data_IF_555785585342
#
_entry.id   IF_555785585342
#
_cell.length_a   1.000
_cell.length_b   1.000
_cell.length_c   1.000
_cell.angle_alpha   90.00
_cell.angle_beta   90.00
_cell.angle_gamma   90.00
#
_symmetry.space_group_name_H-M   'P 1'
#
loop_
_entity.id
_entity.type
_entity.pdbx_description
1 polymer ?
#
# COMPACT_ATOMS: atom_id res chain seq x y z
N UNK A 1 -3.66 57.57 -28.58
CA UNK A 1 -4.25 56.32 -29.08
C UNK A 1 -3.16 55.50 -27.96
N UNK A 2 -4.06 54.48 -27.41
CA UNK A 2 -3.27 53.09 -26.71
C UNK A 2 -3.20 53.32 -25.67
N UNK A 3 -4.42 52.85 -24.70
CA UNK A 3 -4.10 52.53 -23.35
C UNK A 3 -3.77 50.99 -22.80
N UNK A 4 -3.25 50.43 -21.88
CA UNK A 4 -2.63 49.35 -21.53
C UNK A 4 -3.56 49.27 -20.44
N UNK A 5 -3.89 47.83 -20.54
CA UNK A 5 -5.16 47.17 -19.70
C UNK A 5 -4.82 46.70 -18.65
N UNK A 6 -4.95 46.94 -17.52
CA UNK A 6 -5.05 46.46 -16.10
C UNK A 6 -5.49 45.30 -16.03
N UNK A 7 -4.32 44.37 -15.29
CA UNK A 7 -4.81 42.98 -15.05
C UNK A 7 -5.13 42.89 -13.70
N UNK A 8 -6.65 42.59 -13.51
CA UNK A 8 -6.94 42.20 -12.16
C UNK A 8 -6.46 40.57 -11.45
N UNK A 9 -5.74 40.37 -10.30
CA UNK A 9 -5.23 39.19 -9.92
C UNK A 9 -6.88 38.93 -9.16
N UNK A 10 -7.76 38.46 -9.94
CA UNK A 10 -9.72 37.64 -8.96
C UNK A 10 -9.89 36.91 -10.02
N UNK A 11 -9.70 35.61 -10.04
CA UNK A 11 -10.36 34.59 -10.52
C UNK A 11 -9.31 33.50 -11.02
N UNK A 12 -9.26 32.01 -10.31
CA UNK A 12 -9.64 30.92 -10.83
C UNK A 12 -9.19 29.85 -9.96
N UNK A 13 -9.81 30.16 -9.16
CA UNK A 13 -9.85 28.50 -8.08
C UNK A 13 -10.44 27.42 -8.80
N UNK A 14 -10.05 26.54 -9.46
CA UNK A 14 -10.39 25.34 -9.95
C UNK A 14 -11.97 25.07 -9.08
N UNK A 15 -12.67 24.80 -9.30
CA UNK A 15 -14.06 23.75 -8.57
C UNK A 15 -13.10 22.48 -7.39
N UNK A 16 -13.02 22.56 -6.71
CA UNK A 16 -12.83 21.70 -5.56
C UNK A 16 -14.47 20.86 -6.03
N UNK A 17 -13.60 19.39 -6.47
CA UNK A 17 -14.83 18.37 -6.36
C UNK A 17 -15.26 17.93 -5.37
N UNK A 18 -16.56 18.57 -4.53
CA UNK A 18 -17.74 18.16 -3.91
C UNK A 18 -18.18 16.97 -3.80
N UNK A 19 -17.52 15.59 -3.84
CA UNK A 19 -18.28 14.52 -4.56
C UNK A 19 -19.25 14.56 -3.08
N UNK A 20 -20.43 14.78 -3.53
CA UNK A 20 -21.32 14.13 -2.11
C UNK A 20 -21.42 12.84 -2.22
N UNK A 21 -21.38 12.49 -0.80
CA UNK A 21 -20.74 11.13 -0.77
C UNK A 21 -22.69 10.75 -0.08
N UNK A 22 -23.80 10.20 -0.96
CA UNK A 22 -24.90 9.63 -0.91
C UNK A 22 -24.69 8.17 -1.04
N UNK A 23 -25.30 7.27 0.13
CA UNK A 23 -25.75 5.87 -0.33
C UNK A 23 -26.43 5.74 -0.99
N UNK A 24 -26.35 5.39 -2.32
CA UNK A 24 -27.33 4.60 -3.54
C UNK A 24 -28.20 3.34 -2.82
N UNK A 25 -29.65 3.30 -3.03
CA UNK A 25 -30.17 2.51 -2.35
C UNK A 25 -30.87 1.07 -3.63
N UNK A 26 -30.03 0.91 -4.79
CA UNK A 26 -30.10 0.24 -5.47
C UNK A 26 -29.19 -0.19 -6.24
N UNK A 27 -28.78 -1.24 -7.15
CA UNK A 27 -27.43 -1.83 -7.62
C UNK A 27 -27.46 -1.44 -9.20
N UNK A 28 -28.19 -0.21 -9.47
CA UNK A 28 -28.49 0.41 -10.70
C UNK A 28 -27.66 1.38 -11.25
N UNK A 29 -26.94 2.18 -9.93
CA UNK A 29 -26.72 3.48 -10.18
C UNK A 29 -25.16 3.19 -9.65
N UNK A 30 -24.80 2.38 -10.13
CA UNK A 30 -23.38 1.73 -9.50
C UNK A 30 -22.28 2.22 -10.75
N UNK A 31 -21.36 3.00 -10.42
CA UNK A 31 -20.29 3.40 -11.56
C UNK A 31 -19.22 2.18 -11.92
N UNK A 32 -19.21 2.26 -13.20
CA UNK A 32 -18.22 0.95 -13.69
C UNK A 32 -17.61 0.38 -12.73
N UNK A 33 -17.26 -1.06 -12.78
CA UNK A 33 -16.73 -2.18 -11.29
C UNK A 33 -15.12 -1.25 -11.03
N UNK A 34 -14.64 -0.97 -10.65
CA UNK A 34 -13.50 -0.59 -10.38
C UNK A 34 -12.58 0.63 -10.36
N UNK A 35 -13.70 1.68 -11.15
CA UNK A 35 -13.72 2.72 -11.07
C UNK A 35 -13.33 3.78 -10.21
N UNK A 36 -12.45 4.79 -10.20
CA UNK A 36 -12.58 6.02 -8.98
C UNK A 36 -13.28 6.02 -8.27
N UNK A 37 -14.77 6.61 -8.75
CA UNK A 37 -15.88 6.71 -7.96
C UNK A 37 -16.39 5.48 -7.56
N UNK A 38 -16.37 4.32 -8.08
CA UNK A 38 -16.32 2.91 -7.81
C UNK A 38 -15.79 2.61 -6.42
N UNK A 39 -14.81 3.02 -6.90
CA UNK A 39 -13.56 2.55 -5.48
C UNK A 39 -13.55 3.47 -4.25
N UNK A 40 -13.91 4.89 -4.52
CA UNK A 40 -14.03 5.61 -3.36
C UNK A 40 -15.03 5.74 -2.18
N UNK A 41 -15.99 5.10 -3.23
CA UNK A 41 -17.25 4.85 -1.88
C UNK A 41 -16.84 3.94 -1.17
N UNK A 42 -16.18 2.67 -1.05
CA UNK A 42 -16.03 1.97 -0.64
C UNK A 42 -14.68 1.79 0.52
N UNK A 43 -13.99 2.69 0.76
CA UNK A 43 -12.80 2.47 1.07
C UNK A 43 -12.26 2.87 3.03
N UNK A 44 -13.51 3.66 3.24
CA UNK A 44 -12.84 3.87 4.53
C UNK A 44 -14.87 4.82 5.51
N UNK A 45 -15.13 4.82 6.45
CA UNK A 45 -16.25 5.61 6.88
C UNK A 45 -15.52 6.97 7.56
N UNK A 46 -15.99 8.24 6.28
CA UNK A 46 -15.21 8.88 6.46
C UNK A 46 -16.24 9.76 8.02
N UNK A 47 -17.17 9.51 8.21
CA UNK A 47 -18.18 9.84 9.21
C UNK A 47 -17.72 9.12 11.27
N UNK A 48 -17.00 8.08 10.84
CA UNK A 48 -16.65 7.49 11.89
C UNK A 48 -16.12 8.68 13.26
N UNK A 49 -17.54 8.75 14.21
CA UNK A 49 -17.04 9.57 15.53
C UNK A 49 -15.93 9.03 16.16
N UNK A 50 -15.77 7.34 16.12
CA UNK A 50 -14.42 6.76 16.72
C UNK A 50 -13.86 5.96 15.67
N UNK A 51 -12.99 6.31 15.07
CA UNK A 51 -12.19 5.84 13.82
C UNK A 51 -11.48 4.79 14.18
N UNK A 52 -10.50 5.02 16.06
CA UNK A 52 -9.49 3.91 16.13
C UNK A 52 -10.62 2.57 17.46
N UNK A 53 -11.80 3.24 17.72
CA UNK A 53 -13.12 2.12 18.21
C UNK A 53 -13.12 1.01 17.82
N UNK A 54 -14.16 0.00 18.36
CA UNK A 54 -14.46 -1.29 17.73
C UNK A 54 -15.65 -0.67 16.30
N UNK A 55 -15.47 -1.37 15.71
CA UNK A 55 -16.37 -0.94 14.27
C UNK A 55 -18.27 -1.31 14.81
N UNK A 56 -18.91 -0.58 14.23
CA UNK A 56 -20.12 -0.49 14.52
C UNK A 56 -20.65 -2.28 13.12
N UNK A 57 -21.89 -3.13 14.20
CA UNK A 57 -22.06 -4.04 13.48
C UNK A 57 -22.70 -4.00 12.52
N UNK A 58 -22.94 -3.18 11.61
CA UNK A 58 -24.13 -2.50 10.72
C UNK A 58 -23.13 -2.17 9.92
N UNK A 59 -21.85 -1.48 9.69
CA UNK A 59 -20.83 -1.29 9.24
C UNK A 59 -19.94 -2.53 8.49
N UNK A 60 -19.77 -3.18 9.50
CA UNK A 60 -18.95 -4.65 9.43
C UNK A 60 -19.70 -5.50 8.21
N UNK A 61 -21.21 -5.30 8.12
CA UNK A 61 -22.32 -6.05 7.44
C UNK A 61 -22.16 -5.63 6.25
N UNK A 62 -22.30 -4.09 5.95
CA UNK A 62 -22.32 -3.30 5.05
C UNK A 62 -20.81 -3.34 4.00
N UNK A 63 -19.88 -3.49 4.52
CA UNK A 63 -18.61 -3.81 3.96
C UNK A 63 -18.41 -4.97 3.53
N UNK A 64 -19.30 -6.08 4.17
CA UNK A 64 -19.02 -7.31 3.75
C UNK A 64 -19.96 -7.65 2.46
N UNK A 65 -21.10 -7.12 2.56
CA UNK A 65 -22.06 -6.89 1.24
C UNK A 65 -21.52 -5.95 0.16
N UNK A 66 -20.86 -5.45 0.20
CA UNK A 66 -19.96 -4.36 -1.03
C UNK A 66 -18.62 -5.41 -1.35
N UNK A 67 -18.14 -6.21 -0.49
CA UNK A 67 -17.02 -7.09 -0.91
C UNK A 67 -17.78 -8.17 -1.65
N UNK A 68 -18.92 -8.68 -1.34
CA UNK A 68 -19.23 -9.64 -2.28
C UNK A 68 -20.23 -9.27 -3.79
N UNK A 69 -20.40 -7.94 -3.28
CA UNK A 69 -20.95 -6.99 -5.28
C UNK A 69 -19.39 -7.04 -5.57
N UNK A 70 -18.27 -6.64 -5.29
CA UNK A 70 -17.09 -6.64 -5.44
C UNK A 70 -16.86 -8.00 -6.25
N UNK A 71 -16.81 -8.74 -5.44
CA UNK A 71 -16.19 -10.12 -5.63
C UNK A 71 -16.92 -10.57 -7.21
N UNK A 72 -18.01 -10.36 -7.20
CA UNK A 72 -19.10 -10.67 -8.29
C UNK A 72 -18.29 -9.62 -9.64
N UNK A 73 -18.51 -8.70 -9.32
CA UNK A 73 -18.24 -7.31 -10.34
C UNK A 73 -16.23 -8.17 -11.05
N UNK A 74 -15.30 -8.36 -10.09
CA UNK A 74 -13.99 -8.68 -10.78
C UNK A 74 -14.13 -10.53 -11.19
N UNK A 75 -14.60 -11.21 -10.53
CA UNK A 75 -14.60 -12.61 -11.07
C UNK A 75 -15.37 -12.61 -12.73
N UNK A 76 -15.98 -12.00 -12.45
CA UNK A 76 -17.10 -11.27 -14.07
C UNK A 76 -16.06 -11.17 -15.37
N UNK A 77 -15.50 -9.78 -14.67
CA UNK A 77 -14.62 -9.11 -15.68
C UNK A 77 -13.23 -10.16 -15.98
N UNK A 78 -12.94 -11.22 -14.87
CA UNK A 78 -11.54 -11.68 -15.33
C UNK A 78 -11.63 -13.02 -16.18
N UNK A 79 -13.13 -13.69 -16.08
CA UNK A 79 -13.51 -15.15 -16.63
C UNK A 79 -14.39 -14.57 -17.52
N UNK A 80 -14.27 -13.57 -17.90
CA UNK A 80 -15.12 -13.11 -19.63
C UNK A 80 -14.20 -13.29 -20.28
N UNK A 81 -14.22 -13.67 -21.69
CA UNK A 81 -13.44 -13.28 -22.53
C UNK A 81 -13.13 -12.23 -23.44
N UNK A 82 -14.25 -11.16 -23.04
CA UNK A 82 -14.31 -10.06 -23.87
C UNK A 82 -13.06 -9.41 -22.92
N UNK A 83 -13.37 -9.03 -21.61
CA UNK A 83 -12.30 -8.02 -20.87
C UNK A 83 -11.18 -9.03 -19.77
N UNK A 84 -11.28 -9.99 -19.66
CA UNK A 84 -10.14 -11.09 -18.75
C UNK A 84 -8.92 -11.31 -19.63
N UNK A 85 -8.14 -11.74 -19.08
CA UNK A 85 -6.63 -11.50 -19.45
C UNK A 85 -6.29 -13.31 -19.75
N UNK A 86 -5.35 -13.69 -20.89
CA UNK A 86 -4.90 -14.74 -21.20
C UNK A 86 -4.39 -15.76 -20.43
N UNK A 87 -4.03 -15.38 -19.33
CA UNK A 87 -3.63 -16.48 -18.10
C UNK A 87 -4.74 -16.95 -17.72
N UNK A 88 -6.00 -15.99 -17.09
CA UNK A 88 -6.77 -16.39 -16.13
C UNK A 88 -7.73 -17.38 -17.61
N UNK A 89 -8.31 -16.91 -17.93
CA UNK A 89 -9.15 -17.78 -19.38
C UNK A 89 -8.66 -18.82 -19.56
N UNK A 90 -7.09 -18.90 -19.95
CA UNK A 90 -6.82 -20.71 -19.98
C UNK A 90 -6.76 -21.17 -18.48
N UNK A 91 -6.54 -20.18 -17.79
CA UNK A 91 -6.39 -21.27 -16.12
C UNK A 91 -7.85 -21.82 -16.20
N UNK A 92 -8.98 -21.28 -16.43
CA UNK A 92 -10.33 -21.24 -15.92
C UNK A 92 -10.61 -22.97 -16.85
N UNK A 93 -10.23 -23.32 -17.91
CA UNK A 93 -10.45 -24.15 -18.50
C UNK A 93 -10.28 -25.78 -17.53
N UNK A 94 -8.93 -25.33 -16.77
CA UNK A 94 -8.58 -26.87 -15.79
C UNK A 94 -9.29 -26.51 -14.80
N UNK A 95 -10.39 -25.73 -14.21
CA UNK A 95 -11.23 -26.20 -12.98
C UNK A 95 -12.43 -27.20 -13.43
N UNK A 96 -12.74 -27.94 -12.27
CA UNK A 96 -14.00 -28.34 -12.11
C UNK A 96 -14.97 -27.65 -12.22
N UNK A 97 -14.97 -26.31 -11.80
CA UNK A 97 -16.07 -25.53 -11.61
C UNK A 97 -16.22 -24.36 -12.56
N UNK A 98 -16.94 -23.43 -12.86
CA UNK A 98 -17.48 -22.31 -13.67
C UNK A 98 -17.14 -20.89 -12.68
N UNK A 99 -15.55 -20.65 -12.94
CA UNK A 99 -15.09 -19.17 -11.93
C UNK A 99 -16.08 -18.37 -11.68
N UNK A 100 -17.34 -17.88 -12.96
CA UNK A 100 -18.18 -17.21 -12.61
C UNK A 100 -19.39 -17.53 -12.16
N UNK A 101 -19.21 -18.57 -11.51
CA UNK A 101 -20.60 -18.94 -10.59
C UNK A 101 -20.04 -18.68 -9.30
N UNK A 102 -18.71 -18.27 -8.59
CA UNK A 102 -18.72 -17.35 -7.48
C UNK A 102 -19.34 -15.88 -7.39
N UNK A 103 -20.40 -15.83 -6.08
CA UNK A 103 -21.27 -14.72 -5.93
C UNK A 103 -20.56 -14.37 -5.18
N UNK A 104 -19.67 -14.55 -3.87
CA UNK A 104 -19.43 -13.79 -2.52
C UNK A 104 -17.62 -14.37 -2.55
N UNK A 105 -17.73 -13.20 -1.45
CA UNK A 105 -16.06 -13.48 -0.62
C UNK A 105 -15.66 -15.11 -0.44
N UNK A 106 -16.31 -15.57 0.16
CA UNK A 106 -16.28 -17.19 0.60
C UNK A 106 -16.06 -18.17 -0.36
N UNK A 107 -17.01 -17.94 -1.33
CA UNK A 107 -16.74 -18.83 -2.72
C UNK A 107 -15.51 -18.41 -3.12
N UNK A 108 -14.86 -17.51 -3.34
CA UNK A 108 -13.30 -17.74 -4.11
C UNK A 108 -12.34 -18.94 -3.20
N UNK A 109 -12.85 -19.48 -1.84
CA UNK A 109 -12.24 -20.41 -1.58
C UNK A 109 -12.04 -21.72 -2.18
N UNK A 110 -13.13 -21.73 -3.32
CA UNK A 110 -13.00 -22.89 -4.67
C UNK A 110 -12.14 -22.94 -5.12
N UNK A 111 -11.33 -21.62 -5.48
CA UNK A 111 -9.92 -21.86 -5.59
C UNK A 111 -8.72 -22.17 -5.29
N UNK A 112 -7.96 -23.12 -5.99
CA UNK A 112 -6.89 -23.46 -5.24
C UNK A 112 -6.06 -22.28 -5.15
N UNK A 113 -5.29 -22.25 -3.76
CA UNK A 113 -3.96 -21.27 -3.78
C UNK A 113 -3.45 -21.25 -5.45
N UNK A 114 -3.17 -19.39 -4.70
CA UNK A 114 -2.64 -19.03 -6.02
C UNK A 114 -0.67 -18.80 -5.90
N UNK A 115 -0.15 -19.71 -7.06
CA UNK A 115 1.19 -19.77 -6.88
C UNK A 115 2.30 -18.92 -6.85
N UNK A 116 3.47 -18.65 -6.46
CA UNK A 116 4.26 -17.78 -5.89
C UNK A 116 4.99 -17.69 -7.68
N UNK A 117 5.45 -18.84 -8.13
CA UNK A 117 5.78 -19.24 -8.87
C UNK A 117 5.52 -18.85 -10.16
N UNK A 118 4.14 -18.60 -10.70
CA UNK A 118 3.08 -18.17 -11.58
C UNK A 118 3.50 -16.64 -12.03
N UNK A 119 4.05 -15.94 -11.07
CA UNK A 119 4.37 -14.69 -11.08
C UNK A 119 6.25 -14.22 -12.00
N UNK A 120 6.75 -15.89 -12.11
CA UNK A 120 8.20 -15.60 -12.43
C UNK A 120 8.00 -16.32 -14.11
N UNK A 121 9.10 -15.11 -14.46
CA UNK A 121 9.44 -15.52 -16.08
C UNK A 121 8.13 -15.43 -17.00
N UNK A 122 8.66 -15.83 -18.44
CA UNK A 122 7.50 -16.37 -19.37
C UNK A 122 7.50 -14.37 -19.81
N UNK A 123 6.25 -14.60 -20.49
CA UNK A 123 6.18 -13.13 -21.09
C UNK A 123 4.42 -12.56 -20.23
N UNK A 124 4.79 -11.36 -19.63
CA UNK A 124 4.11 -10.61 -18.57
C UNK A 124 2.87 -10.45 -19.14
N UNK A 125 2.96 -9.63 -20.36
CA UNK A 125 2.31 -9.84 -21.27
C UNK A 125 0.92 -10.69 -21.37
N UNK A 126 0.86 -12.06 -20.57
CA UNK A 126 -0.51 -12.76 -20.33
C UNK A 126 -1.31 -12.72 -19.80
N UNK A 127 -0.62 -11.15 -18.33
CA UNK A 127 -1.73 -11.21 -17.45
C UNK A 127 -2.24 -9.66 -17.68
N UNK A 128 -2.35 -9.12 -19.04
CA UNK A 128 -2.59 -7.89 -19.79
C UNK A 128 -4.30 -8.16 -19.42
N UNK A 129 -5.60 -7.98 -18.87
CA UNK A 129 -6.70 -8.09 -19.17
C UNK A 129 -6.99 -7.05 -20.33
N UNK A 130 -7.68 -7.73 -21.35
CA UNK A 130 -8.35 -7.07 -22.82
C UNK A 130 -9.03 -5.54 -22.29
N UNK A 131 -9.69 -5.98 -21.46
CA UNK A 131 -10.47 -4.57 -20.74
C UNK A 131 -9.78 -3.37 -21.04
N UNK A 132 -8.35 -3.92 -20.60
CA UNK A 132 -6.92 -2.50 -20.38
C UNK A 132 -6.06 -2.64 -21.39
N UNK A 133 -6.80 -3.23 -22.74
CA UNK A 133 -5.61 -3.17 -23.62
C UNK A 133 -5.51 -1.48 -24.41
N UNK A 134 -4.61 -1.30 -24.76
CA UNK A 134 -4.48 0.19 -25.18
C UNK A 134 -3.87 1.42 -23.92
N UNK A 135 -4.03 1.23 -22.68
CA UNK A 135 -3.21 1.53 -21.55
C UNK A 135 -1.99 1.93 -21.41
N UNK A 136 -1.73 2.71 -20.90
CA UNK A 136 0.39 2.39 -20.65
C UNK A 136 0.16 1.49 -19.72
N UNK A 137 1.27 1.07 -19.65
CA UNK A 137 1.56 -0.05 -19.13
C UNK A 137 3.14 -0.09 -18.05
N UNK A 138 3.24 -1.09 -16.59
CA UNK A 138 4.36 -0.71 -15.98
C UNK A 138 4.67 -2.24 -15.78
N UNK A 139 5.64 -2.29 -15.18
CA UNK A 139 6.59 -3.54 -14.82
C UNK A 139 6.61 -3.80 -13.25
N UNK A 140 6.26 -4.08 -12.57
CA UNK A 140 6.80 -4.00 -11.29
C UNK A 140 7.45 -5.30 -10.56
N UNK A 141 8.56 -4.99 -9.82
CA UNK A 141 9.30 -6.60 -9.21
C UNK A 141 9.14 -6.79 -7.81
N UNK A 142 8.85 -7.55 -7.37
CA UNK A 142 9.50 -8.15 -5.66
C UNK A 142 10.61 -8.77 -6.10
N UNK A 143 11.59 -8.90 -5.37
CA UNK A 143 12.57 -9.53 -4.85
C UNK A 143 13.78 -9.58 -6.09
N UNK A 144 14.12 -10.57 -6.29
CA UNK A 144 15.22 -11.05 -7.21
C UNK A 144 17.10 -10.85 -6.69
N UNK A 145 17.56 -11.25 -5.58
CA UNK A 145 18.48 -11.25 -5.34
C UNK A 145 19.29 -12.90 -5.68
N UNK A 146 18.69 -14.19 -5.95
CA UNK A 146 19.15 -14.85 -6.25
C UNK A 146 18.34 -15.92 -7.30
N UNK A 147 17.50 -15.02 -8.20
CA UNK A 147 16.95 -15.93 -9.32
C UNK A 147 15.66 -14.55 -9.93
N UNK A 148 15.07 -15.31 -11.00
CA UNK A 148 13.92 -14.78 -11.58
C UNK A 148 13.06 -13.57 -10.96
N UNK A 149 13.01 -12.27 -11.19
CA UNK A 149 11.79 -11.68 -10.05
C UNK A 149 10.45 -12.10 -10.35
N UNK A 150 9.62 -11.85 -9.51
CA UNK A 150 8.26 -11.61 -9.58
C UNK A 150 7.75 -10.62 -10.36
N UNK A 151 7.19 -10.55 -11.05
CA UNK A 151 6.69 -9.29 -12.12
C UNK A 151 5.11 -9.09 -12.04
N UNK A 152 4.97 -8.39 -11.67
CA UNK A 152 3.37 -7.85 -11.88
C UNK A 152 2.95 -6.52 -13.28
N UNK A 153 2.44 -7.18 -13.59
CA UNK A 153 2.04 -6.23 -15.14
C UNK A 153 0.92 -4.93 -14.71
N UNK A 154 1.34 -3.85 -14.60
CA UNK A 154 0.22 -2.90 -14.27
C UNK A 154 -0.06 -1.80 -15.26
N UNK A 155 -1.29 -1.01 -15.14
CA UNK A 155 -1.70 0.30 -15.76
C UNK A 155 -1.93 1.55 -14.95
N UNK A 156 -3.16 1.07 -13.92
CA UNK A 156 -3.41 2.68 -13.06
C UNK A 156 -3.56 2.00 -11.23
N UNK A 157 -3.09 0.63 -10.95
CA UNK A 157 -3.38 0.10 -9.81
C UNK A 157 -2.66 1.08 -8.63
N UNK A 158 -1.72 1.53 -9.18
CA UNK A 158 -0.58 2.05 -8.64
C UNK A 158 -1.03 3.73 -8.14
N UNK A 159 -1.94 4.24 -9.03
CA UNK A 159 -1.95 5.64 -8.51
C UNK A 159 -3.72 5.46 -8.18
N UNK A 160 -3.73 4.80 -8.21
CA UNK A 160 -5.97 4.48 -7.50
C UNK A 160 -5.59 4.05 -6.21
N UNK A 161 -4.51 3.02 -6.18
CA UNK A 161 -4.29 3.35 -4.54
C UNK A 161 -3.69 3.62 -3.73
N UNK A 162 -3.13 4.79 -4.10
CA UNK A 162 -2.43 6.15 -3.76
C UNK A 162 -2.92 7.05 -3.59
N UNK A 163 -4.05 7.69 -4.68
CA UNK A 163 -5.29 8.28 -4.30
C UNK A 163 -6.15 7.76 -3.28
N UNK A 164 -6.49 6.64 -2.86
CA UNK A 164 -7.07 6.69 -1.90
C UNK A 164 -6.11 6.11 -0.45
N UNK A 165 -5.31 6.14 -0.52
CA UNK A 165 -4.21 5.96 0.53
C UNK A 165 -4.03 7.90 1.13
N UNK A 166 -3.69 8.62 -0.16
CA UNK A 166 -4.19 10.21 0.26
C UNK A 166 -5.35 10.66 1.30
N UNK A 167 -6.90 9.97 0.84
CA UNK A 167 -8.00 10.12 1.31
C UNK A 167 -7.22 10.08 3.63
N UNK A 168 -6.49 8.95 3.61
CA UNK A 168 -6.67 9.02 5.38
C UNK A 168 -6.07 9.51 5.97
N UNK A 169 -5.01 10.12 5.12
CA UNK A 169 -3.59 11.29 5.41
C UNK A 169 -4.48 12.50 5.88
N UNK A 170 -4.17 12.75 7.44
CA UNK A 170 -4.48 14.14 7.93
C UNK A 170 -3.87 15.08 7.16
N UNK A 171 -4.45 15.75 6.71
CA UNK A 171 -3.72 17.41 5.96
C UNK A 171 -3.03 18.01 6.79
N UNK A 172 -3.34 18.25 8.13
CA UNK A 172 -2.48 19.36 9.10
C UNK A 172 -0.63 18.64 9.22
N UNK A 173 -0.82 16.80 8.88
CA UNK A 173 0.38 16.65 9.15
C UNK A 173 0.86 16.01 7.26
N UNK A 174 -0.05 16.44 6.33
CA UNK A 174 0.34 16.15 5.23
C UNK A 174 -0.13 17.18 3.65
N UNK A 175 0.08 18.21 4.22
CA UNK A 175 -0.46 19.22 3.66
C UNK A 175 -0.47 19.14 2.10
N UNK A 176 -2.10 19.56 1.70
CA UNK A 176 -2.10 20.16 0.16
C UNK A 176 -0.78 20.63 -0.59
N UNK A 177 -0.32 20.69 -1.65
CA UNK A 177 0.75 21.41 -2.02
C UNK A 177 2.15 21.30 -1.51
N UNK A 178 2.43 20.28 -0.40
CA UNK A 178 3.67 20.61 -0.11
C UNK A 178 4.29 18.84 -0.88
N UNK A 179 6.04 19.54 -0.82
CA UNK A 179 6.56 18.64 -1.58
C UNK A 179 6.75 17.74 -0.91
N UNK A 180 7.43 16.20 -1.75
CA UNK A 180 7.50 15.32 -0.71
C UNK A 180 8.94 14.55 -0.93
N UNK A 181 9.58 13.48 -0.16
CA UNK A 181 10.50 13.13 -0.34
C UNK A 181 10.40 11.24 -0.64
N UNK A 182 10.76 10.94 -1.36
CA UNK A 182 10.27 9.37 -1.23
C UNK A 182 12.19 9.01 -1.27
N UNK A 183 12.37 8.55 -0.08
CA UNK A 183 13.52 7.81 0.72
C UNK A 183 13.24 6.34 0.60
N UNK A 184 13.55 5.75 -0.53
CA UNK A 184 13.11 5.01 -0.75
C UNK A 184 13.91 3.82 -2.39
N UNK A 185 13.66 2.59 -2.33
CA UNK A 185 14.13 2.14 -3.36
C UNK A 185 13.03 2.43 -4.83
N UNK A 186 14.45 2.55 -5.64
CA UNK A 186 14.10 3.18 -7.06
C UNK A 186 13.99 2.41 -8.20
N UNK A 187 13.60 2.75 -9.20
CA UNK A 187 13.91 1.41 -10.66
C UNK A 187 12.90 0.63 -10.63
N UNK A 188 12.98 -0.57 -10.72
CA UNK A 188 11.57 -1.54 -10.83
C UNK A 188 10.39 -1.53 -9.84
N UNK A 189 10.22 -0.81 -8.79
CA UNK A 189 10.22 -1.11 -7.76
C UNK A 189 8.89 -0.19 -7.70
N UNK A 190 7.61 -0.68 -7.14
CA UNK A 190 6.37 0.39 -7.58
C UNK A 190 6.15 1.55 -6.53
N UNK A 191 6.64 1.51 -5.88
CA UNK A 191 7.28 2.75 -4.36
C UNK A 191 7.08 3.90 -5.09
N UNK A 192 8.33 4.29 -6.15
CA UNK A 192 9.14 5.27 -6.71
C UNK A 192 7.53 5.99 -7.07
N UNK A 193 6.94 5.38 -8.49
CA UNK A 193 5.94 5.92 -9.35
C UNK A 193 4.84 6.15 -8.28
N UNK A 194 4.39 4.95 -7.29
CA UNK A 194 3.29 5.79 -6.42
C UNK A 194 3.57 6.71 -5.80
N UNK A 195 4.44 7.23 -4.95
CA UNK A 195 5.17 8.31 -4.01
C UNK A 195 4.51 9.40 -4.67
N UNK A 196 5.56 9.13 -5.95
CA UNK A 196 5.55 10.28 -7.48
C UNK A 196 4.16 10.82 -7.74
N UNK A 197 3.13 10.09 -8.06
CA UNK A 197 1.87 10.45 -8.00
C UNK A 197 1.00 10.58 -6.98
N UNK A 198 1.50 10.40 -5.45
CA UNK A 198 1.02 11.02 -4.24
C UNK A 198 1.23 12.09 -4.30
N UNK A 199 2.18 12.65 -4.53
CA UNK A 199 2.83 14.41 -4.43
C UNK A 199 2.09 14.76 -5.23
N UNK A 200 2.04 14.33 -6.56
CA UNK A 200 1.38 14.74 -7.58
C UNK A 200 -0.31 15.38 -7.40
N UNK A 201 -0.24 13.99 -6.89
CA UNK A 201 -2.45 14.39 -6.80
C UNK A 201 -2.56 15.33 -5.33
N UNK A 202 -1.94 15.67 -4.59
CA UNK A 202 -1.82 16.28 -3.51
C UNK A 202 -1.89 18.00 -3.71
N UNK A 203 -1.41 17.69 -5.41
CA UNK A 203 -0.39 18.98 -5.92
C UNK A 203 0.58 19.37 -5.32
N UNK A 204 1.91 18.51 -5.07
CA UNK A 204 3.44 18.80 -4.77
C UNK A 204 4.35 18.14 -5.31
N UNK A 205 5.12 18.56 -5.27
CA UNK A 205 6.48 18.18 -6.11
C UNK A 205 7.11 16.71 -5.08
N UNK A 206 7.71 16.12 -6.34
CA UNK A 206 8.25 14.55 -5.54
C UNK A 206 9.52 14.73 -5.98
N UNK A 207 10.48 14.46 -4.62
CA UNK A 207 11.84 14.34 -4.88
C UNK A 207 12.33 12.99 -4.29
N UNK A 208 13.13 11.97 -5.17
CA UNK A 208 13.35 10.87 -5.17
C UNK A 208 15.37 11.21 -5.02
N UNK A 209 15.76 9.74 -4.30
CA UNK A 209 16.95 9.20 -4.03
C UNK A 209 17.59 8.07 -4.89
N UNK A 210 18.54 7.94 -5.62
CA UNK A 210 18.89 6.97 -6.36
C UNK A 210 19.32 5.89 -4.87
N UNK A 211 18.37 4.64 -4.84
CA UNK A 211 18.49 3.29 -3.96
C UNK A 211 18.80 1.83 -4.54
N UNK A 212 19.36 1.01 -4.78
CA UNK A 212 19.26 -0.15 -5.24
C UNK A 212 19.75 -0.66 -4.00
N UNK A 213 18.09 -1.45 -3.52
CA UNK A 213 18.27 -2.77 -1.93
C UNK A 213 19.23 -3.76 -2.70
N UNK A 214 19.39 -4.07 -3.88
CA UNK A 214 19.96 -5.37 -4.40
C UNK A 214 21.39 -5.17 -4.73
N UNK A 215 21.75 -4.58 -4.55
CA UNK A 215 23.35 -4.08 -3.76
C UNK A 215 23.75 -4.45 -2.62
N UNK A 216 22.77 -3.78 -1.56
CA UNK A 216 22.55 -3.82 -0.42
C UNK A 216 22.91 -5.18 0.16
N UNK A 217 21.71 -5.56 -0.42
CA UNK A 217 21.50 -7.24 -0.19
C UNK A 217 23.21 -8.06 -0.13
N UNK A 218 23.52 -7.54 -1.76
CA UNK A 218 24.44 -8.64 -2.07
C UNK A 218 25.86 -8.12 -1.57
N UNK A 219 26.23 -7.18 -1.01
CA UNK A 219 27.32 -6.73 -0.32
C UNK A 219 26.83 -7.50 1.56
N UNK A 220 25.98 -7.22 2.08
CA UNK A 220 25.71 -7.82 3.45
C UNK A 220 25.96 -9.68 3.33
N UNK A 221 25.49 -10.09 2.41
CA UNK A 221 25.56 -11.40 1.99
C UNK A 221 27.16 -11.65 1.55
N UNK A 222 27.65 -11.11 1.21
CA UNK A 222 29.03 -10.99 0.86
C UNK A 222 30.20 -10.71 1.89
N UNK A 223 29.47 -10.47 2.93
CA UNK A 223 29.77 -10.22 4.76
C UNK A 223 30.84 -9.31 4.47
N UNK A 224 30.67 -7.77 3.51
CA UNK A 224 30.89 -6.40 2.80
C UNK A 224 29.88 -5.69 3.91
N UNK A 225 29.85 -5.72 5.35
CA UNK A 225 28.99 -4.95 6.27
C UNK A 225 29.52 -3.47 6.17
N UNK A 226 30.42 -3.02 6.13
CA UNK A 226 31.04 -1.25 6.06
C UNK A 226 30.64 -1.12 4.59
N UNK A 227 31.09 -1.87 3.36
CA UNK A 227 30.34 -1.48 1.91
C UNK A 227 29.37 -0.83 2.17
N UNK A 228 27.77 -1.53 2.78
CA UNK A 228 26.91 -1.52 3.30
C UNK A 228 26.57 -0.32 3.76
N UNK A 229 26.91 0.02 4.70
CA UNK A 229 27.03 1.44 5.60
C UNK A 229 27.37 2.53 4.91
N UNK A 230 28.66 2.66 4.31
CA UNK A 230 28.96 3.38 3.43
C UNK A 230 28.36 3.86 2.41
N UNK A 231 27.53 2.77 1.36
CA UNK A 231 26.15 3.02 0.57
C UNK A 231 24.98 4.01 1.50
N UNK A 232 24.62 3.19 2.74
CA UNK A 232 23.47 3.98 3.58
C UNK A 232 24.06 5.64 3.53
N UNK A 233 24.98 5.62 4.04
CA UNK A 233 25.41 7.01 4.44
C UNK A 233 25.01 7.65 2.97
N UNK A 234 25.66 7.55 1.47
CA UNK A 234 25.65 7.92 0.30
C UNK A 234 24.26 8.37 -0.01
N UNK A 235 23.08 7.59 0.13
CA UNK A 235 21.61 7.53 0.26
C UNK A 235 21.51 8.31 1.07
N UNK A 236 21.68 8.90 2.34
CA UNK A 236 21.35 9.74 3.52
C UNK A 236 22.10 11.16 3.07
N UNK A 237 23.02 11.28 2.16
CA UNK A 237 23.80 12.16 2.02
C UNK A 237 23.02 12.91 0.62
N UNK A 238 22.11 12.11 0.11
CA UNK A 238 21.43 12.47 -1.30
C UNK A 238 20.12 13.01 -0.88
N UNK A 239 19.61 12.54 0.43
CA UNK A 239 18.33 13.14 0.65
C UNK A 239 18.29 14.37 1.71
N UNK A 240 19.44 14.30 2.13
CA UNK A 240 19.92 15.57 3.45
C UNK A 240 20.48 17.33 2.02
N UNK A 241 20.63 16.69 1.14
CA UNK A 241 21.06 18.11 0.27
C UNK A 241 19.47 18.23 -0.38
N UNK A 242 18.67 17.32 -0.52
CA UNK A 242 17.73 17.59 -0.54
C UNK A 242 16.53 18.99 0.21
N UNK A 243 16.92 18.00 1.19
CA UNK A 243 16.16 18.32 2.84
C UNK A 243 16.73 20.10 2.38
N UNK A 244 17.90 20.20 2.86
CA UNK A 244 18.75 21.51 2.82
C UNK A 244 18.51 22.44 1.48
N UNK A 245 18.28 22.42 0.42
CA UNK A 245 18.33 23.08 -0.78
C UNK A 245 16.87 24.08 -0.55
N UNK A 246 16.43 24.19 0.19
CA UNK A 246 15.34 25.34 0.52
C UNK A 246 13.93 25.16 -0.51
N UNK A 247 13.51 23.58 -0.90
CA UNK A 247 12.34 23.27 -1.15
C UNK A 247 11.58 23.07 -0.29
N UNK A 248 10.01 22.82 -0.34
CA UNK A 248 8.85 23.50 0.73
C UNK A 248 8.68 21.69 1.31
N UNK A 249 9.85 20.91 1.23
CA UNK A 249 9.58 19.61 1.78
C UNK A 249 8.75 19.03 2.93
N UNK A 250 7.59 18.67 3.27
CA UNK A 250 6.93 18.19 4.47
C UNK A 250 6.69 17.21 4.42
N UNK A 251 6.91 16.01 4.01
CA UNK A 251 6.48 14.54 3.58
C UNK A 251 6.77 13.99 3.00
N UNK A 252 7.37 12.98 3.96
CA UNK A 252 8.30 11.73 3.18
C UNK A 252 7.70 10.54 3.55
N UNK A 253 8.45 9.61 2.73
CA UNK A 253 8.14 8.22 2.36
C UNK A 253 9.86 7.72 2.45
N UNK A 254 9.33 6.75 3.71
CA UNK A 254 11.08 6.06 4.13
C UNK A 254 10.88 4.79 4.45
N UNK A 255 11.87 3.83 5.64
CA UNK A 255 11.78 2.56 6.11
C UNK A 255 12.34 3.09 7.03
N UNK A 256 12.15 2.26 8.32
CA UNK A 256 12.48 2.18 9.54
C UNK A 256 14.07 2.75 9.90
N UNK A 257 15.17 1.87 9.44
CA UNK A 257 16.82 2.12 8.97
C UNK A 257 16.70 3.42 8.69
N UNK A 258 16.44 3.83 7.43
CA UNK A 258 16.99 5.07 6.49
C UNK A 258 16.27 6.34 7.37
N UNK A 259 15.05 6.44 8.45
CA UNK A 259 14.21 7.10 9.22
C UNK A 259 16.05 7.41 10.04
N UNK A 260 16.54 5.98 10.60
CA UNK A 260 16.83 6.27 11.85
C UNK A 260 17.87 7.22 11.11
N UNK A 261 18.76 6.68 9.98
CA UNK A 261 20.25 7.50 9.60
C UNK A 261 19.90 8.59 9.36
N UNK A 262 18.45 8.94 9.01
CA UNK A 262 18.49 10.57 8.10
C UNK A 262 18.37 10.73 9.62
N UNK A 263 17.65 10.85 10.84
CA UNK A 263 17.24 11.49 12.13
C UNK A 263 18.83 11.98 12.88
N UNK A 264 19.09 11.05 12.82
CA UNK A 264 20.87 10.93 13.16
C UNK A 264 21.57 11.65 12.28
N UNK A 265 21.57 11.52 11.35
CA UNK A 265 22.50 12.84 10.18
C UNK A 265 21.55 14.62 10.61
N UNK A 266 20.42 14.81 11.10
CA UNK A 266 19.85 15.91 11.38
C UNK A 266 20.30 16.16 12.51
N UNK A 267 20.94 15.14 14.05
CA UNK A 267 21.00 14.95 14.74
C UNK A 267 22.39 15.82 15.26
N UNK A 268 23.38 14.69 13.97
CA UNK A 268 24.81 15.38 13.99
C UNK A 268 25.09 16.68 13.90
N UNK A 269 24.40 17.49 12.69
CA UNK A 269 24.32 18.44 12.00
C UNK A 269 23.15 19.82 12.97
N UNK A 270 23.09 19.15 14.61
CA UNK A 270 22.31 20.27 14.76
C UNK A 270 20.91 20.60 15.09
N UNK A 271 20.21 19.74 14.66
CA UNK A 271 18.61 19.92 14.06
C UNK A 271 17.81 18.88 14.20
N UNK A 272 16.61 19.16 13.51
CA UNK A 272 15.86 17.87 13.44
C UNK A 272 14.76 17.88 11.90
N UNK A 273 14.10 16.50 11.65
CA UNK A 273 13.48 16.61 10.80
C UNK A 273 12.09 17.82 10.90
N UNK A 274 11.93 17.94 12.38
CA UNK A 274 10.32 19.08 12.14
C UNK A 274 11.30 20.60 12.18
N UNK A 275 12.26 20.78 12.48
CA UNK A 275 13.25 21.96 12.10
C UNK A 275 13.48 22.42 10.83
N UNK A 276 13.54 21.11 9.82
CA UNK A 276 13.61 21.21 8.66
C UNK A 276 12.53 21.44 7.85
N UNK A 277 11.07 21.30 8.92
CA UNK A 277 9.83 21.22 8.20
C UNK A 277 9.56 20.05 7.64
N UNK A 278 9.48 19.03 8.35
CA UNK A 278 8.94 17.85 7.65
C UNK A 278 7.85 18.01 8.83
N UNK A 279 6.37 17.48 8.36
CA UNK A 279 5.32 17.55 9.18
C UNK A 279 4.47 15.25 9.21
N UNK A 280 4.77 14.90 8.58
CA UNK A 280 4.23 13.79 8.35
C UNK A 280 5.30 12.98 7.68
N UNK A 281 5.29 11.58 8.12
CA UNK A 281 6.22 10.38 7.48
C UNK A 281 4.96 9.17 7.33
N UNK A 282 4.95 8.44 6.30
CA UNK A 282 4.42 7.32 6.13
C UNK A 282 5.93 6.37 5.74
N UNK A 283 5.87 5.70 6.46
CA UNK A 283 6.28 4.18 6.01
C UNK A 283 5.86 2.74 6.42
N UNK A 284 7.49 1.98 5.48
CA UNK A 284 6.70 0.52 5.23
C UNK A 284 8.01 -0.48 5.85
N UNK A 285 7.61 -1.59 6.35
CA UNK A 285 8.49 -2.67 5.76
C UNK A 285 8.78 -3.41 7.28
N UNK A 286 9.07 -4.59 6.95
CA UNK A 286 8.45 -5.82 8.45
C UNK A 286 9.43 -5.01 9.68
N UNK A 287 10.16 -4.30 9.87
CA UNK A 287 10.99 -3.68 10.85
C UNK A 287 10.39 -2.50 11.73
N UNK A 288 9.15 -2.73 11.62
CA UNK A 288 7.44 -1.56 12.49
C UNK A 288 7.64 -2.47 13.47
N UNK A 289 8.47 -2.69 14.33
CA UNK A 289 7.91 -2.55 16.06
C UNK A 289 7.33 -2.30 16.34
N UNK A 290 6.37 -2.63 17.37
CA UNK A 290 6.09 -1.34 18.34
C UNK A 290 7.02 -0.73 18.89
N UNK A 291 7.77 -1.51 20.09
CA UNK A 291 9.04 -0.73 20.43
C UNK A 291 9.83 -0.06 19.50
N UNK A 292 10.36 -0.07 18.31
CA UNK A 292 10.42 0.57 17.51
C UNK A 292 9.83 2.07 17.11
N UNK A 293 8.72 1.18 16.65
CA UNK A 293 7.70 3.29 16.61
C UNK A 293 6.92 3.77 17.59
N UNK A 294 7.38 3.49 19.01
CA UNK A 294 7.64 4.31 20.02
C UNK A 294 8.58 4.95 20.29
N UNK A 295 9.77 4.50 19.73
CA UNK A 295 11.50 4.96 20.02
C UNK A 295 11.75 6.10 18.80
N UNK A 296 11.14 5.72 17.39
CA UNK A 296 10.71 6.60 16.55
C UNK A 296 9.69 7.82 16.62
N UNK A 297 8.78 7.50 17.37
CA UNK A 297 7.91 8.27 17.82
C UNK A 297 8.20 9.78 18.59
N UNK A 298 8.45 8.81 19.85
CA UNK A 298 8.98 9.74 21.05
C UNK A 298 10.27 10.40 21.26
N UNK A 299 11.59 9.34 20.77
CA UNK A 299 12.78 10.37 20.46
C UNK A 299 13.46 10.72 19.19
N UNK A 300 13.09 9.66 18.16
CA UNK A 300 13.65 10.44 16.56
C UNK A 300 13.00 11.37 16.25
N UNK A 301 11.43 11.75 16.63
CA UNK A 301 10.42 12.56 15.35
C UNK A 301 10.33 13.34 17.13
N UNK A 302 10.89 13.34 18.01
CA UNK A 302 10.17 14.37 19.00
C UNK A 302 8.77 14.69 19.62
N UNK A 303 8.14 13.79 19.31
CA UNK A 303 6.83 13.47 19.04
C UNK A 303 6.08 15.14 18.36
N UNK A 304 6.94 15.67 17.73
CA UNK A 304 6.72 16.78 16.51
C UNK A 304 6.21 16.35 14.87
N UNK A 305 6.51 14.87 14.62
CA UNK A 305 6.23 14.56 13.29
C UNK A 305 5.49 13.63 13.32
N UNK A 306 4.27 13.40 12.69
CA UNK A 306 3.80 12.05 12.66
C UNK A 306 3.87 11.19 11.75
N UNK A 307 3.91 9.98 12.10
CA UNK A 307 4.39 9.11 11.84
C UNK A 307 3.09 7.42 11.22
N UNK A 308 3.08 7.40 10.32
CA UNK A 308 1.99 6.41 9.98
C UNK A 308 2.39 5.27 9.12
N UNK A 309 2.96 3.82 10.47
CA UNK A 309 3.21 2.56 9.50
C UNK A 309 1.97 2.11 8.42
N UNK A 310 2.49 1.68 7.05
CA UNK A 310 1.75 0.89 6.43
C UNK A 310 2.26 -0.34 6.09
N UNK A 311 1.75 -1.60 5.92
CA UNK A 311 2.18 -2.92 5.28
C UNK A 311 1.71 -3.20 3.65
N UNK A 312 2.58 -3.02 2.98
CA UNK A 312 1.92 -3.26 1.50
C UNK A 312 3.02 -3.59 0.69
N UNK A 313 2.60 -4.54 -0.48
CA UNK A 313 3.73 -4.98 -1.29
C UNK A 313 3.27 -5.01 -2.93
N UNK A 314 3.55 -5.48 -3.80
CA UNK A 314 3.46 -5.71 -5.36
C UNK A 314 2.09 -5.92 -5.60
N UNK A 315 2.00 -7.14 -4.66
CA UNK A 315 0.58 -7.83 -4.74
C UNK A 315 -0.60 -7.12 -4.19
N UNK A 316 -0.72 -6.68 -3.13
CA UNK A 316 -1.49 -6.37 -2.34
C UNK A 316 -2.38 -4.65 -2.90
N UNK A 317 -1.31 -3.71 -2.65
CA UNK A 317 -1.22 -2.60 -2.67
C UNK A 317 -0.77 -1.77 -1.19
N UNK A 318 -1.50 -1.08 -0.62
CA UNK A 318 -0.97 -0.83 0.72
C UNK A 318 -1.98 -0.85 1.53
N UNK A 319 -1.59 -1.71 2.99
CA UNK A 319 -2.18 -1.80 3.79
C UNK A 319 -2.22 -0.71 4.97
N UNK A 320 -3.42 0.16 5.79
CA UNK A 320 -3.47 1.23 6.30
C UNK A 320 -3.11 0.55 7.38
N UNK A 321 -2.04 1.72 8.84
CA UNK A 321 -2.44 1.61 9.79
C UNK A 321 -3.70 1.99 10.59
N UNK A 322 -4.12 1.33 11.24
CA UNK A 322 -5.43 1.74 12.41
C UNK A 322 -4.77 3.41 13.22
N UNK A 323 -5.50 3.82 12.85
CA UNK A 323 -5.23 5.31 13.72
C UNK A 323 -4.37 5.20 15.05
N UNK A 324 -3.29 6.00 15.08
CA UNK A 324 -2.85 5.60 16.98
C UNK A 324 -3.94 5.74 17.90
N UNK A 325 -3.64 5.05 19.04
CA UNK A 325 -4.46 5.47 19.79
C UNK A 325 -3.73 4.86 20.92
N UNK A 326 -3.67 5.88 22.07
CA UNK A 326 -2.51 5.54 23.26
C UNK A 326 -2.80 4.12 24.45
N UNK A 327 -4.27 3.47 23.83
CA UNK A 327 -4.65 2.15 24.48
C UNK A 327 -4.19 1.10 23.76
N UNK A 328 -3.28 1.42 22.51
CA UNK A 328 -3.19 0.62 21.86
C UNK A 328 -1.38 0.01 22.07
N UNK A 329 -0.81 0.98 22.47
CA UNK A 329 0.42 0.73 22.97
C UNK A 329 1.57 0.55 22.01
N UNK A 330 0.97 1.25 21.20
CA UNK A 330 2.48 1.67 19.84
C UNK A 330 1.78 0.27 19.15
N UNK A 331 0.60 -0.43 19.60
CA UNK A 331 0.46 -1.69 18.68
C UNK A 331 0.20 -1.37 17.55
N UNK A 332 1.01 -1.81 16.36
CA UNK A 332 0.38 -1.65 14.81
C UNK A 332 -0.29 -2.41 14.26
N UNK A 333 -1.52 -2.39 13.91
CA UNK A 333 -2.83 -2.89 13.41
C UNK A 333 -2.57 -2.83 12.12
N UNK A 334 -2.73 -3.34 10.95
CA UNK A 334 -2.68 -3.25 9.34
C UNK A 334 -4.02 -3.33 8.76
N UNK A 335 -4.76 -2.79 8.30
CA UNK A 335 -6.12 -3.36 7.00
C UNK A 335 -5.68 -3.14 5.97
N UNK A 336 -6.32 -4.18 5.31
CA UNK A 336 -5.97 -4.42 4.00
C UNK A 336 -6.48 -3.18 3.22
N UNK A 337 -6.81 -2.57 1.60
CA UNK A 337 -7.51 -1.72 1.04
C UNK A 337 -8.42 -2.69 0.60
N UNK A 338 -10.05 -2.64 1.61
CA UNK A 338 -10.62 -3.62 0.68
C UNK A 338 -11.66 -2.49 -0.16
N UNK A 339 -12.77 -2.75 -1.20
CA UNK A 339 -12.69 -4.33 -1.23
C UNK A 339 -11.36 -4.57 -2.51
N UNK A 340 -10.88 -4.27 -2.84
CA UNK A 340 -9.49 -4.24 -3.79
C UNK A 340 -8.34 -5.11 -3.21
N UNK A 341 -8.56 -5.39 -2.37
CA UNK A 341 -7.61 -6.50 -1.69
C UNK A 341 -7.73 -6.91 -0.05
N UNK A 342 -7.54 -8.27 0.23
CA UNK A 342 -8.43 -8.56 1.57
C UNK A 342 -7.06 -9.55 2.38
N UNK A 343 -7.04 -9.00 3.37
CA UNK A 343 -6.22 -10.06 3.94
C UNK A 343 -6.65 -10.90 4.96
N UNK A 344 -6.72 -12.25 5.24
CA UNK A 344 -6.92 -13.07 6.05
C UNK A 344 -5.86 -13.45 6.93
N UNK A 345 -6.04 -13.65 8.35
CA UNK A 345 -5.18 -14.45 9.09
C UNK A 345 -5.27 -15.88 9.39
N UNK A 346 -4.83 -16.97 8.50
CA UNK A 346 -5.44 -18.30 8.44
C UNK A 346 -4.33 -18.86 9.17
N UNK A 347 -5.02 -20.46 9.54
CA UNK A 347 -4.33 -21.68 10.72
C UNK A 347 -2.67 -21.84 9.00
N UNK A 348 -1.85 -22.52 9.92
CA UNK A 348 -1.02 -23.00 9.44
C UNK A 348 -0.84 -24.06 8.44
N UNK A 349 -1.79 -24.89 9.25
CA UNK A 349 -1.76 -26.25 8.65
C UNK A 349 -3.21 -26.46 8.06
N UNK A 350 -4.05 -25.69 8.09
CA UNK A 350 -5.44 -25.19 7.23
C UNK A 350 -5.67 -24.34 6.95
N UNK A 351 -4.90 -23.64 5.95
CA UNK A 351 -5.49 -22.37 5.48
C UNK A 351 -6.55 -22.31 4.79
N UNK A 352 -7.86 -22.75 4.76
CA UNK A 352 -9.01 -22.80 4.58
C UNK A 352 -9.57 -22.15 5.66
N UNK A 353 -9.17 -22.04 7.35
CA UNK A 353 -10.03 -21.60 8.56
C UNK A 353 -9.13 -20.30 8.59
N UNK A 354 -9.41 -18.92 9.15
CA UNK A 354 -9.19 -18.30 10.02
C UNK A 354 -8.79 -18.54 11.23
N UNK A 355 -8.06 -17.88 11.91
CA UNK A 355 -7.39 -18.61 13.66
C UNK A 355 -8.44 -17.19 13.72
N UNK A 356 -8.58 -17.27 15.38
CA UNK A 356 -9.24 -16.48 16.54
C UNK A 356 -8.95 -15.19 16.36
N UNK A 357 -9.50 -14.06 17.16
CA UNK A 357 -8.82 -12.86 17.37
C UNK A 357 -7.80 -12.59 18.18
N UNK A 358 -6.81 -12.19 17.93
CA UNK A 358 -5.50 -12.41 18.67
C UNK A 358 -4.51 -13.88 18.51
N UNK A 359 -5.37 -15.13 18.05
CA UNK A 359 -4.19 -15.61 17.32
C UNK A 359 -3.30 -15.39 16.13
N UNK A 360 -2.44 -15.96 16.37
CA UNK A 360 -1.18 -15.93 15.49
C UNK A 360 -1.77 -16.89 14.10
N UNK A 361 -1.52 -16.45 12.71
CA UNK A 361 -1.51 -17.34 11.88
C UNK A 361 -0.73 -17.03 10.44
N UNK A 362 -0.91 -17.19 9.38
CA UNK A 362 0.23 -17.17 7.94
C UNK A 362 -1.15 -15.98 7.47
N UNK A 363 -0.73 -14.90 7.24
CA UNK A 363 -1.42 -14.06 6.21
C UNK A 363 -1.50 -14.35 4.77
N UNK A 364 -3.03 -14.41 4.24
CA UNK A 364 -3.73 -14.84 3.15
C UNK A 364 -4.09 -13.67 2.88
N UNK A 365 -3.56 -13.47 1.08
CA UNK A 365 -3.82 -12.31 0.39
C UNK A 365 -4.91 -12.91 -0.57
N UNK A 366 -5.61 -11.74 -0.92
CA UNK A 366 -6.55 -11.68 -2.03
C UNK A 366 -6.26 -10.65 -2.78
N UNK A 367 -6.41 -10.49 -4.16
CA UNK A 367 -6.10 -8.92 -4.97
C UNK A 367 -7.48 -9.22 -6.07
N UNK A 368 -8.48 -8.27 -5.62
CA UNK A 368 -9.88 -8.09 -6.70
C UNK A 368 -9.46 -6.55 -7.14
N UNK A 369 -8.29 -6.48 -8.08
CA UNK A 369 -8.47 -4.93 -9.01
C UNK A 369 -9.14 -5.49 -10.95
N UNK A 370 -9.24 -4.35 -11.74
CA UNK A 370 -9.64 -4.71 -12.84
C UNK A 370 -8.44 -5.35 -13.34
N UNK A 371 -6.45 -4.86 -12.89
CA UNK A 371 -5.70 -5.65 -13.83
C UNK A 371 -5.06 -6.60 -13.23
N UNK A 372 -5.66 -7.23 -11.77
CA UNK A 372 -4.97 -8.29 -11.09
C UNK A 372 -6.34 -9.06 -10.07
N UNK A 373 -6.16 -10.15 -10.71
CA UNK A 373 -7.44 -11.17 -10.01
C UNK A 373 -5.96 -12.12 -9.15
N UNK A 374 -6.04 -12.54 -7.72
CA UNK A 374 -5.42 -13.05 -6.87
C UNK A 374 -6.42 -13.93 -5.83
N UNK A 375 -6.85 -15.22 -6.19
CA UNK A 375 -8.06 -15.63 -5.33
C UNK A 375 -7.84 -16.77 -4.04
N UNK A 376 -6.56 -15.86 -3.37
CA UNK A 376 -6.18 -16.58 -2.24
C UNK A 376 -4.63 -16.56 -2.22
N UNK A 377 -3.51 -15.86 -1.72
CA UNK A 377 -1.86 -16.58 -1.80
C UNK A 377 -1.29 -16.20 -0.59
N UNK A 378 -1.15 -17.47 -0.69
CA UNK A 378 -0.02 -17.27 0.93
C UNK A 378 1.21 -16.26 1.20
N UNK A 379 0.95 -15.33 2.13
CA UNK A 379 1.68 -14.58 2.10
C UNK A 379 3.60 -15.30 2.79
N UNK A 380 4.48 -14.15 2.35
CA UNK A 380 6.04 -14.50 3.09
C UNK A 380 5.69 -13.80 4.79
N UNK A 381 4.54 -13.33 5.45
CA UNK A 381 4.55 -13.22 6.87
C UNK A 381 3.13 -13.66 7.87
N UNK A 382 3.58 -13.58 8.66
CA UNK A 382 2.43 -14.17 9.46
C UNK A 382 2.52 -13.10 10.61
N UNK A 383 1.33 -13.07 11.61
CA UNK A 383 0.74 -12.37 12.24
C UNK A 383 -0.59 -12.76 13.43
N UNK A 384 -0.85 -11.50 14.12
CA UNK A 384 -1.87 -11.50 14.79
C UNK A 384 -3.52 -11.18 13.87
N UNK A 385 -4.57 -12.01 14.24
CA UNK A 385 -5.73 -11.60 13.38
C UNK A 385 -6.45 -10.37 14.59
N UNK A 386 -6.62 -9.41 13.86
CA UNK A 386 -7.43 -8.04 14.81
C UNK A 386 -8.91 -7.89 14.15
N UNK A 387 -9.60 -7.56 15.14
CA UNK A 387 -10.68 -7.22 15.06
C UNK A 387 -11.11 -5.65 14.35
N UNK A 388 -12.35 -5.38 13.54
CA UNK A 388 -12.62 -4.66 13.05
C UNK A 388 -12.61 -3.31 13.54
N UNK A 389 -12.32 -1.97 13.11
CA UNK A 389 -12.61 -0.53 13.91
C UNK A 389 -12.99 0.08 13.16
N UNK A 390 -13.59 1.11 13.62
CA UNK A 390 -14.39 2.55 13.04
C UNK A 390 -13.86 2.85 11.82
N UNK A 391 -12.95 2.77 11.50
CA UNK A 391 -11.92 3.24 10.17
C UNK A 391 -12.02 2.15 9.01
N UNK A 392 -11.82 0.92 9.85
CA UNK A 392 -11.88 0.04 8.58
C UNK A 392 -12.89 -1.56 9.35
N UNK A 393 -14.01 -1.32 9.17
CA UNK A 393 -15.02 -2.05 9.70
C UNK A 393 -15.15 -3.80 8.88
N UNK A 394 -13.58 -4.16 8.87
CA UNK A 394 -13.39 -5.52 8.70
C UNK A 394 -11.90 -5.82 8.92
N UNK A 395 -11.68 -7.45 9.41
CA UNK A 395 -10.48 -7.96 9.87
C UNK A 395 -9.19 -7.47 9.79
N UNK A 396 -8.29 -6.97 10.95
CA UNK A 396 -6.77 -6.25 10.36
C UNK A 396 -5.83 -7.49 10.77
N UNK A 397 -4.58 -7.00 10.64
CA UNK A 397 -3.25 -8.05 11.02
C UNK A 397 -2.69 -7.14 11.37
N UNK A 398 -2.03 -7.59 13.15
CA UNK A 398 -1.23 -7.02 14.04
C UNK A 398 -0.12 -7.67 13.53
N UNK A 399 1.26 -7.25 14.18
CA UNK A 399 2.67 -8.06 14.57
C UNK A 399 3.03 -8.85 13.38
N UNK A 400 2.73 -8.05 12.21
CA UNK A 400 3.33 -8.55 10.69
C UNK A 400 4.78 -9.02 10.85
N UNK A 401 5.50 -10.50 10.72
CA UNK A 401 6.95 -10.84 10.63
C UNK A 401 6.88 -11.36 9.99
N UNK A 402 8.24 -12.16 9.28
CA UNK A 402 8.38 -13.09 8.61
C UNK A 402 7.62 -14.27 8.86
N UNK A 403 7.16 -15.23 8.02
CA UNK A 403 6.66 -16.38 8.03
C UNK A 403 7.50 -17.43 9.03
N UNK A 404 7.60 -17.80 10.08
CA UNK A 404 8.89 -18.31 10.72
C UNK A 404 9.70 -19.63 10.27
N UNK A 405 8.96 -20.43 9.03
CA UNK A 405 9.51 -21.64 8.55
C UNK A 405 10.18 -20.97 7.73
N UNK A 406 10.46 -19.69 7.02
CA UNK A 406 11.27 -18.92 5.91
C UNK A 406 12.16 -18.35 6.38
N UNK A 407 11.70 -17.52 7.93
CA UNK A 407 12.81 -16.66 8.72
C UNK A 407 14.15 -17.68 9.15
N UNK A 408 14.38 -19.05 9.19
CA UNK A 408 14.93 -19.87 9.51
C UNK A 408 16.27 -19.92 8.15
N UNK A 409 15.83 -19.52 6.98
CA UNK A 409 16.62 -19.37 5.68
C UNK A 409 17.04 -18.15 5.11
N UNK A 410 16.05 -17.37 5.70
CA UNK A 410 16.09 -15.72 4.52
C UNK A 410 17.21 -14.70 5.16
N UNK A 411 17.95 -13.90 5.06
CA UNK A 411 18.42 -12.61 5.39
C UNK A 411 17.91 -11.63 4.54
N UNK A 412 16.62 -11.50 5.30
CA UNK A 412 15.63 -9.98 4.72
C UNK A 412 16.58 -8.59 4.78
N UNK A 413 16.97 -8.20 3.50
CA UNK A 413 17.30 -6.80 3.04
C UNK A 413 16.07 -5.93 3.70
N UNK A 414 16.01 -5.21 4.86
CA UNK A 414 15.35 -4.21 5.08
C UNK A 414 16.12 -3.07 4.96
N UNK A 415 16.30 -2.40 4.25
CA UNK A 415 17.24 -0.72 3.91
C UNK A 415 16.65 0.19 4.16
#
# INVERSE_FOLDING_TARGET
MSAAPSVDPTTAAGPAHQVGIGVPDAVTELPSPGSPEWVHRFYFDPNSSDPAGPAPAESVEKCRAMLDAHVRAMVQWHFSPETGSPFWLEKAKTYDFDPRSITDFDGLKQFPIFEDDWLRGGPVRRWLPKGLEGKPLYVFETGGTTGTPKSRLVAEDHWIDYELFSDTLPEDKFPMGSDWLMLGPSGPRRLRLAVEHLAQYRGGLAFCVDLDPRFVVKSLKAGKADVAKDYQKHVIDQAWIVLTSGHNVKCLFTTPKLLESLAMRALDEGTSLAEMGVTGIFGGGTEFTPQWYKFATEELLEGNVYLTPTYGNTLMGLACGKPFAAEDNYKITYYAPQPRAVTEVVNFDDHTQAVDYGETGRVKLYTLTPELFIPGFLERDEGEREQPCGKYPWDGVSGVRPYHVFAKKTTVGVY
#
